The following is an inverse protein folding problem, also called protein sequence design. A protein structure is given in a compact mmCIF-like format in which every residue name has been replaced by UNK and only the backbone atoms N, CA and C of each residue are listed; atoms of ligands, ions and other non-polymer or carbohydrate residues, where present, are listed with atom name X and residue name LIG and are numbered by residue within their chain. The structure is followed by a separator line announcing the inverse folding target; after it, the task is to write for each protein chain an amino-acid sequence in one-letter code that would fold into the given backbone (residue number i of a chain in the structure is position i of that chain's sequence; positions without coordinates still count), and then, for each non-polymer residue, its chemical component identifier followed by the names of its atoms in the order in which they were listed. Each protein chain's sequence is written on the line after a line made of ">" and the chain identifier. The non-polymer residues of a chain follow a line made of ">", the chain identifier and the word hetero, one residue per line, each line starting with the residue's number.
data_IF_716787840167
#
_entry.id   IF_716787840167
#
_cell.length_a   1.000
_cell.length_b   1.000
_cell.length_c   1.000
_cell.angle_alpha   90.00
_cell.angle_beta   90.00
_cell.angle_gamma   90.00
#
_symmetry.space_group_name_H-M   'P 1'
#
loop_
_entity.id
_entity.type
_entity.pdbx_description
1 polymer ?
#
# COMPACT_ATOMS: atom_id res chain seq x y z
N UNK A 1 -36.52 -17.38 5.39
CA UNK A 1 -35.37 -17.08 7.07
C UNK A 1 -34.80 -18.05 7.24
N UNK A 2 -33.42 -18.47 7.19
CA UNK A 2 -32.91 -19.73 7.55
C UNK A 2 -32.11 -19.09 8.97
N UNK A 3 -32.62 -20.19 9.73
CA UNK A 3 -31.85 -20.03 11.03
C UNK A 3 -30.18 -19.27 11.08
N UNK A 4 -30.11 -18.15 11.58
CA UNK A 4 -28.77 -17.96 12.19
C UNK A 4 -28.09 -19.01 13.50
N UNK A 5 -27.13 -19.42 12.95
CA UNK A 5 -26.76 -20.85 14.14
C UNK A 5 -25.52 -19.75 14.81
N UNK A 6 -25.68 -19.89 15.88
CA UNK A 6 -25.63 -19.23 16.85
C UNK A 6 -24.00 -19.69 17.59
N UNK A 7 -23.01 -19.91 16.33
CA UNK A 7 -21.61 -20.09 17.21
C UNK A 7 -20.71 -19.05 17.91
N UNK A 8 -20.54 -19.14 19.34
CA UNK A 8 -19.85 -18.00 20.20
C UNK A 8 -18.72 -17.63 18.91
N UNK A 9 -18.28 -16.40 18.90
CA UNK A 9 -17.20 -15.94 18.72
C UNK A 9 -15.79 -16.65 18.62
N UNK A 10 -15.33 -17.22 17.93
CA UNK A 10 -14.10 -18.03 18.48
C UNK A 10 -12.88 -17.21 19.09
N UNK A 11 -12.04 -17.25 20.15
CA UNK A 11 -11.20 -16.30 21.05
C UNK A 11 -10.31 -16.32 20.72
N UNK A 12 -9.28 -15.12 20.43
CA UNK A 12 -7.62 -15.33 19.82
C UNK A 12 -7.05 -16.07 20.58
N UNK A 13 -6.01 -16.87 20.12
CA UNK A 13 -5.06 -16.84 21.31
C UNK A 13 -3.81 -15.59 22.05
N UNK A 14 -3.92 -16.00 22.58
CA UNK A 14 -3.10 -14.62 23.10
C UNK A 14 -1.80 -14.41 22.72
N UNK A 15 -1.38 -15.45 22.51
CA UNK A 15 -0.01 -15.15 22.33
C UNK A 15 0.54 -17.04 21.45
N UNK A 16 1.76 -16.78 20.42
CA UNK A 16 2.16 -17.79 19.46
C UNK A 16 3.34 -17.76 20.13
N UNK A 17 3.87 -19.64 20.45
CA UNK A 17 5.55 -19.47 20.47
C UNK A 17 6.02 -19.66 19.67
N UNK A 18 5.73 -19.33 18.69
CA UNK A 18 6.77 -19.50 17.24
C UNK A 18 5.83 -18.41 15.84
N UNK A 19 6.52 -18.08 15.46
CA UNK A 19 5.71 -17.75 13.49
C UNK A 19 5.73 -18.88 13.29
N UNK A 20 6.15 -20.05 13.17
CA UNK A 20 5.62 -21.34 12.57
C UNK A 20 4.22 -21.16 12.88
N UNK A 21 3.91 -21.68 14.26
CA UNK A 21 2.70 -21.90 14.87
C UNK A 21 1.93 -20.37 14.50
N UNK A 22 2.47 -19.58 13.82
CA UNK A 22 1.54 -18.38 14.12
C UNK A 22 0.88 -18.89 12.37
N UNK A 23 1.41 -19.40 11.56
CA UNK A 23 1.16 -19.87 10.27
C UNK A 23 0.31 -20.82 10.02
N UNK A 24 0.55 -22.24 10.99
CA UNK A 24 0.08 -23.21 10.78
C UNK A 24 -1.81 -22.67 11.63
N UNK A 25 -1.63 -22.08 11.93
CA UNK A 25 -3.09 -21.15 12.58
C UNK A 25 -3.28 -20.80 11.62
N UNK A 26 -2.96 -19.41 10.74
CA UNK A 26 -3.33 -18.76 9.52
C UNK A 26 -3.84 -19.61 8.70
N UNK A 27 -3.14 -21.16 8.29
CA UNK A 27 -3.41 -21.79 7.51
C UNK A 27 -4.96 -22.51 7.53
N UNK A 28 -5.45 -22.63 8.61
CA UNK A 28 -6.49 -23.73 9.32
C UNK A 28 -7.69 -22.52 9.47
N UNK A 29 -7.94 -21.50 10.09
CA UNK A 29 -8.64 -20.37 10.67
C UNK A 29 -8.66 -19.05 9.65
N UNK A 30 -9.73 -19.07 9.47
CA UNK A 30 -9.85 -17.37 9.07
C UNK A 30 -9.97 -16.22 10.03
N UNK A 31 -9.11 -14.94 9.41
CA UNK A 31 -9.26 -14.13 10.11
C UNK A 31 -11.02 -13.40 10.29
N UNK A 32 -11.92 -13.56 9.56
CA UNK A 32 -13.43 -13.23 9.56
C UNK A 32 -13.92 -14.15 10.58
N UNK A 33 -13.22 -14.95 11.19
CA UNK A 33 -14.00 -15.73 12.22
C UNK A 33 -13.72 -15.28 14.01
N UNK A 34 -13.16 -14.45 13.64
CA UNK A 34 -11.69 -13.62 15.26
C UNK A 34 -12.73 -12.70 15.84
N UNK A 35 -13.31 -12.24 16.42
CA UNK A 35 -13.57 -10.86 17.17
C UNK A 35 -12.23 -10.15 17.61
N UNK A 36 -11.81 -8.83 16.18
CA UNK A 36 -10.37 -7.86 16.92
C UNK A 36 -11.02 -6.70 17.29
N UNK A 37 -10.17 -6.68 18.52
CA UNK A 37 -10.23 -4.96 18.68
C UNK A 37 -9.66 -3.88 17.94
N UNK A 38 -10.20 -2.82 17.44
CA UNK A 38 -9.41 -1.80 16.81
C UNK A 38 -8.40 -1.26 17.73
N UNK A 39 -7.32 -1.77 16.92
CA UNK A 39 -5.97 -0.81 17.93
C UNK A 39 -5.57 0.67 17.00
N UNK A 40 -5.93 1.73 17.49
CA UNK A 40 -4.97 2.57 16.88
C UNK A 40 -4.00 3.18 16.90
N UNK A 41 -3.34 2.77 15.71
CA UNK A 41 -2.34 3.46 15.46
C UNK A 41 -1.74 4.67 14.91
N UNK A 42 -1.00 5.38 15.34
CA UNK A 42 -0.69 6.06 15.18
C UNK A 42 0.97 6.57 14.18
N UNK A 43 0.84 6.45 12.69
CA UNK A 43 2.17 6.61 12.01
C UNK A 43 2.38 7.55 11.77
N UNK A 44 3.52 8.11 12.61
CA UNK A 44 4.12 9.57 11.84
C UNK A 44 4.99 9.02 10.41
N UNK A 45 3.99 9.60 9.26
CA UNK A 45 4.52 9.40 7.94
C UNK A 45 5.17 10.93 7.80
N UNK A 46 6.67 10.94 7.63
CA UNK A 46 7.00 12.47 7.26
C UNK A 46 6.47 12.91 6.38
N UNK A 47 7.08 14.32 6.09
CA UNK A 47 6.30 14.87 5.01
C UNK A 47 6.91 14.58 3.70
N UNK A 48 6.85 14.23 2.48
CA UNK A 48 7.73 13.74 1.61
C UNK A 48 8.22 15.29 0.98
N UNK A 49 9.52 15.26 1.13
CA UNK A 49 10.19 16.70 0.53
C UNK A 49 9.91 16.93 -0.75
N UNK A 50 9.76 18.39 -1.55
CA UNK A 50 9.58 18.47 -2.54
C UNK A 50 7.83 18.81 -2.94
N UNK A 51 8.40 19.89 -4.19
CA UNK A 51 7.40 20.92 -4.60
C UNK A 51 5.95 19.97 -5.43
N UNK A 52 4.94 19.91 -4.89
CA UNK A 52 4.02 19.25 -5.65
C UNK A 52 3.53 20.07 -7.22
N UNK A 53 3.77 19.71 -8.64
CA UNK A 53 3.18 20.13 -9.47
C UNK A 53 2.06 19.66 -10.17
N UNK A 54 1.11 20.04 -10.34
CA UNK A 54 0.13 19.28 -10.98
C UNK A 54 0.02 19.58 -12.49
N UNK A 55 -0.36 17.83 -13.05
CA UNK A 55 0.01 17.52 -14.53
C UNK A 55 -1.65 17.66 -14.94
N UNK A 56 -1.71 17.86 -16.50
CA UNK A 56 -3.12 16.99 -16.98
C UNK A 56 -3.63 16.16 -16.86
N UNK A 57 -4.56 15.26 -16.83
CA UNK A 57 -5.02 13.89 -16.21
C UNK A 57 -4.37 13.51 -17.86
N UNK A 58 -4.34 13.92 -18.50
CA UNK A 58 -4.30 12.92 -20.37
C UNK A 58 -2.53 12.96 -20.39
N UNK A 59 -2.00 13.40 -19.69
CA UNK A 59 -0.30 13.88 -19.36
C UNK A 59 0.05 12.70 -18.55
N UNK A 60 -0.37 12.74 -17.05
CA UNK A 60 -0.17 11.92 -16.30
C UNK A 60 -0.25 10.53 -16.88
N UNK A 61 -1.39 10.76 -17.22
CA UNK A 61 -2.19 9.02 -17.81
C UNK A 61 -1.03 8.47 -18.86
N UNK A 62 -0.54 9.14 -20.08
CA UNK A 62 0.60 9.27 -20.74
C UNK A 62 2.52 8.70 -19.94
N UNK A 63 2.49 9.62 -18.82
CA UNK A 63 3.52 9.68 -18.46
C UNK A 63 3.61 8.07 -17.42
N UNK A 64 2.68 7.89 -16.80
CA UNK A 64 2.46 6.65 -15.99
C UNK A 64 2.70 4.94 -16.87
N UNK A 65 1.54 5.79 -18.07
CA UNK A 65 1.85 3.83 -19.32
C UNK A 65 3.60 3.90 -19.37
N UNK A 66 4.32 5.10 -19.93
CA UNK A 66 5.90 5.18 -20.17
C UNK A 66 6.36 4.48 -18.98
N UNK A 67 6.20 5.09 -18.02
CA UNK A 67 7.12 4.69 -16.66
C UNK A 67 7.08 3.09 -16.38
N UNK A 68 5.90 2.85 -16.23
CA UNK A 68 5.32 1.30 -16.27
C UNK A 68 6.30 0.76 -16.90
N UNK A 69 5.99 0.69 -18.81
CA UNK A 69 6.76 -0.07 -19.20
C UNK A 69 8.41 0.29 -19.21
N UNK A 70 8.81 0.45 -18.08
CA UNK A 70 10.48 1.35 -18.27
C UNK A 70 10.94 0.86 -17.15
N UNK A 71 9.75 -0.03 -16.16
CA UNK A 71 10.04 -0.42 -14.77
C UNK A 71 10.39 0.76 -13.92
N UNK A 72 10.01 1.89 -14.14
CA UNK A 72 10.46 3.34 -12.72
C UNK A 72 9.19 3.99 -12.98
N UNK A 73 9.53 4.87 -11.33
CA UNK A 73 8.03 5.74 -10.80
C UNK A 73 7.71 6.78 -11.87
N UNK A 74 6.45 6.88 -12.56
CA UNK A 74 6.03 8.53 -13.06
C UNK A 74 7.35 9.56 -12.50
N UNK A 75 7.21 9.54 -11.15
CA UNK A 75 8.05 10.78 -10.74
C UNK A 75 9.48 10.53 -10.92
N UNK A 76 9.95 9.69 -11.20
CA UNK A 76 11.45 9.28 -11.54
C UNK A 76 11.93 9.64 -13.13
N UNK A 77 10.60 9.08 -14.09
CA UNK A 77 10.62 9.53 -15.08
C UNK A 77 10.35 11.08 -15.55
N UNK A 78 9.51 11.77 -15.03
CA UNK A 78 9.80 12.97 -14.97
C UNK A 78 10.72 14.04 -14.58
N UNK A 79 11.68 13.66 -13.47
CA UNK A 79 12.67 14.02 -13.33
C UNK A 79 13.41 14.19 -14.00
N UNK A 80 13.85 13.18 -14.17
CA UNK A 80 14.60 12.85 -15.42
C UNK A 80 14.97 13.51 -16.98
N UNK A 81 13.28 14.03 -17.65
CA UNK A 81 12.68 14.09 -18.61
C UNK A 81 13.17 15.94 -18.05
N UNK A 82 12.72 16.48 -17.55
CA UNK A 82 12.81 17.58 -17.10
C UNK A 82 14.31 18.55 -16.65
N UNK A 83 15.12 17.43 -16.24
CA UNK A 83 16.49 17.67 -16.00
C UNK A 83 16.75 17.79 -17.79
N UNK A 84 16.74 16.93 -18.47
CA UNK A 84 17.20 16.98 -19.78
C UNK A 84 17.26 18.28 -20.67
N UNK A 85 15.97 18.32 -20.34
CA UNK A 85 14.86 19.63 -20.80
C UNK A 85 15.63 20.99 -20.71
N UNK A 86 16.17 21.24 -19.22
CA UNK A 86 16.45 22.44 -18.37
C UNK A 86 17.88 22.72 -18.99
N UNK A 87 18.61 21.32 -18.86
CA UNK A 87 19.94 21.71 -18.90
C UNK A 87 20.03 21.58 -20.60
N UNK A 88 19.79 21.56 -21.43
CA UNK A 88 19.37 21.90 -22.82
C UNK A 88 19.06 23.53 -23.20
N UNK A 89 18.35 24.19 -22.04
CA UNK A 89 17.76 25.46 -22.17
C UNK A 89 18.70 26.47 -21.39
N UNK A 90 20.20 25.93 -20.73
CA UNK A 90 20.42 26.84 -19.92
C UNK A 90 22.08 26.74 -20.22
N UNK A 91 22.01 25.80 -21.86
CA UNK A 91 23.27 25.93 -22.53
C UNK A 91 23.14 26.75 -23.68
#
# INVERSE_FOLDING_TARGET
>A
MADNDKNPPKTMPADFETLKDAGEFWDEYSTADYEFEAVAVDIDLPPRPGQRIRLAADLADKLTAVAKQQGISAETLANLWLQEKLSTLAG
#
